data_IF_600493627418
#
_entry.id   IF_600493627418
#
_cell.length_a   1.000
_cell.length_b   1.000
_cell.length_c   1.000
_cell.angle_alpha   90.00
_cell.angle_beta   90.00
_cell.angle_gamma   90.00
#
_symmetry.space_group_name_H-M   'P 1'
#
loop_
_entity.id
_entity.type
_entity.pdbx_description
1 polymer ?
#
# COMPACT_ATOMS: atom_id res chain seq x y z
N UNK A 1 42.89 -16.77 -3.73
CA UNK A 1 43.20 -15.82 -4.84
C UNK A 1 41.76 -15.78 -5.12
N UNK A 2 41.18 -14.27 -5.29
CA UNK A 2 39.72 -14.01 -5.79
C UNK A 2 39.89 -13.22 -6.60
N UNK A 3 40.08 -13.29 -8.09
CA UNK A 3 39.25 -12.25 -9.48
C UNK A 3 38.41 -11.52 -8.94
N UNK A 4 38.88 -10.37 -9.18
CA UNK A 4 37.60 -9.02 -9.10
C UNK A 4 36.93 -9.04 -10.35
N UNK A 5 36.31 -9.17 -10.73
CA UNK A 5 35.69 -8.70 -12.06
C UNK A 5 34.68 -7.86 -12.23
N UNK A 6 34.73 -6.55 -12.28
CA UNK A 6 34.02 -5.53 -12.12
C UNK A 6 33.98 -5.13 -13.00
N UNK A 7 32.27 -4.85 -13.63
CA UNK A 7 31.65 -4.82 -14.78
C UNK A 7 31.54 -3.56 -15.40
N UNK A 8 31.55 -2.77 -16.65
CA UNK A 8 31.58 -1.29 -16.88
C UNK A 8 30.30 -0.72 -16.48
N UNK A 9 30.66 0.67 -16.07
CA UNK A 9 29.33 1.75 -15.79
C UNK A 9 28.83 2.12 -16.52
N UNK A 10 27.54 1.97 -16.56
CA UNK A 10 26.32 2.74 -17.92
C UNK A 10 25.99 4.18 -17.40
N UNK A 11 27.31 5.16 -17.11
CA UNK A 11 27.51 6.07 -16.57
C UNK A 11 27.78 7.79 -17.82
N UNK A 12 27.51 7.26 -18.91
CA UNK A 12 28.01 8.06 -20.07
C UNK A 12 26.23 9.05 -20.74
N UNK A 13 26.15 8.04 -21.09
CA UNK A 13 24.49 9.02 -21.64
C UNK A 13 24.05 9.81 -21.17
N UNK A 14 23.46 9.69 -19.74
CA UNK A 14 22.74 10.54 -18.92
C UNK A 14 23.62 12.40 -18.95
N UNK A 15 24.75 12.46 -19.09
CA UNK A 15 25.37 13.77 -19.13
C UNK A 15 25.49 14.88 -20.53
N UNK A 16 25.11 13.98 -21.23
CA UNK A 16 25.10 14.39 -22.40
C UNK A 16 23.62 15.53 -22.51
N UNK A 17 22.41 14.85 -21.96
CA UNK A 17 21.09 15.39 -22.90
C UNK A 17 21.00 16.57 -21.58
N UNK A 18 21.55 16.90 -20.18
CA UNK A 18 21.12 18.04 -19.13
C UNK A 18 22.23 18.87 -19.79
N UNK A 19 23.48 18.80 -20.40
CA UNK A 19 23.93 19.97 -21.21
C UNK A 19 23.38 20.51 -22.64
N UNK A 20 22.55 19.83 -23.33
CA UNK A 20 21.54 20.56 -24.46
C UNK A 20 20.93 21.31 -23.72
N UNK A 21 20.05 20.83 -22.31
CA UNK A 21 18.81 21.34 -21.91
C UNK A 21 19.09 23.13 -21.50
N UNK A 22 20.45 22.85 -21.07
CA UNK A 22 21.39 23.94 -20.23
C UNK A 22 21.45 25.09 -21.35
N UNK A 23 22.21 24.30 -22.77
CA UNK A 23 22.25 25.82 -23.49
C UNK A 23 21.27 26.16 -23.84
N UNK A 24 19.94 25.51 -24.30
CA UNK A 24 18.83 26.31 -24.63
C UNK A 24 18.01 27.37 -23.82
N UNK A 25 18.37 26.78 -22.56
CA UNK A 25 17.54 27.38 -21.36
C UNK A 25 18.30 28.91 -21.29
N UNK A 26 20.13 28.94 -21.60
CA UNK A 26 20.73 29.77 -21.34
C UNK A 26 20.36 30.92 -22.64
N UNK A 27 20.02 30.59 -23.89
CA UNK A 27 19.81 30.94 -25.00
C UNK A 27 18.66 31.82 -25.36
N UNK A 28 17.40 31.32 -24.33
CA UNK A 28 16.35 31.71 -24.56
C UNK A 28 16.04 33.05 -23.09
N UNK A 29 17.29 32.93 -22.04
CA UNK A 29 17.11 34.10 -21.13
C UNK A 29 18.20 35.41 -21.66
N UNK A 30 18.78 34.73 -22.81
CA UNK A 30 19.50 35.72 -23.37
C UNK A 30 18.70 36.52 -24.47
N UNK A 31 17.50 35.77 -24.96
CA UNK A 31 16.39 36.46 -26.23
C UNK A 31 16.34 37.44 -25.48
N UNK A 32 15.49 37.48 -23.65
CA UNK A 32 15.05 37.66 -23.02
C UNK A 32 15.39 39.14 -22.81
N UNK A 33 16.86 39.38 -22.45
CA UNK A 33 17.36 40.52 -21.64
C UNK A 33 17.57 41.59 -23.42
N UNK A 34 17.39 40.90 -24.65
CA UNK A 34 17.62 41.89 -25.62
C UNK A 34 16.90 42.77 -25.81
N UNK A 35 15.59 43.20 -25.06
CA UNK A 35 14.16 43.72 -25.93
C UNK A 35 13.94 44.87 -24.47
N UNK A 36 14.63 44.61 -23.47
CA UNK A 36 14.54 45.38 -22.30
C UNK A 36 15.53 46.75 -21.90
N UNK A 37 15.95 47.46 -23.14
CA UNK A 37 17.02 48.56 -22.87
C UNK A 37 16.81 49.78 -23.95
N UNK A 38 16.30 50.57 -23.97
CA UNK A 38 16.66 51.79 -24.15
C UNK A 38 15.21 52.86 -24.23
N UNK A 39 15.32 53.47 -22.89
CA UNK A 39 14.27 54.19 -22.75
C UNK A 39 14.05 55.39 -21.64
N UNK A 40 16.12 55.72 -21.48
CA UNK A 40 16.31 57.06 -20.82
C UNK A 40 17.38 57.24 -21.14
N UNK A 41 16.89 58.35 -22.08
CA UNK A 41 17.73 60.12 -22.15
C UNK A 41 17.12 60.99 -22.69
N UNK A 42 16.79 61.68 -21.65
CA UNK A 42 16.43 63.37 -21.25
C UNK A 42 16.30 64.09 -20.48
N UNK A 43 17.54 64.25 -19.73
CA UNK A 43 17.66 66.31 -18.92
C UNK A 43 18.17 66.67 -19.57
N UNK A 44 17.99 67.77 -20.77
CA UNK A 44 18.84 68.93 -21.16
C UNK A 44 17.88 70.23 -21.00
N UNK A 45 17.84 70.94 -20.67
CA UNK A 45 16.75 72.36 -20.71
C UNK A 45 17.29 72.96 -22.27
N UNK A 46 16.28 74.05 -22.65
CA UNK A 46 16.43 74.34 -23.97
C UNK A 46 15.35 75.45 -23.39
N UNK A 47 15.34 76.55 -23.48
CA UNK A 47 14.18 77.56 -23.69
C UNK A 47 13.91 78.11 -24.69
N UNK A 48 12.65 78.79 -25.03
CA UNK A 48 12.23 79.47 -25.66
C UNK A 48 10.45 79.85 -25.82
N UNK A 49 9.97 81.05 -25.57
CA UNK A 49 9.01 81.42 -25.98
C UNK A 49 8.58 81.21 -27.63
N UNK A 50 7.10 81.08 -27.06
CA UNK A 50 6.04 82.51 -27.91
C UNK A 50 4.84 81.47 -28.19
N UNK A 51 3.81 82.77 -28.40
CA UNK A 51 2.77 82.72 -28.65
C UNK A 51 1.99 81.82 -29.55
N UNK A 52 0.78 81.18 -29.32
CA UNK A 52 -0.21 81.55 -30.26
C UNK A 52 -1.37 80.32 -29.44
N UNK A 53 -2.25 81.67 -29.27
CA UNK A 53 -3.91 81.20 -29.26
C UNK A 53 -4.22 80.72 -30.67
N UNK A 54 -5.22 79.87 -30.60
CA UNK A 54 -5.83 79.06 -31.78
C UNK A 54 -6.15 77.82 -31.49
N UNK A 55 -7.52 77.32 -31.81
CA UNK A 55 -8.00 76.50 -31.94
C UNK A 55 -8.13 75.27 -31.26
N UNK A 56 -9.31 75.22 -30.59
CA UNK A 56 -9.82 74.51 -29.30
C UNK A 56 -11.11 73.46 -29.98
N UNK A 57 -11.14 73.28 -31.47
CA UNK A 57 -12.23 72.20 -31.66
C UNK A 57 -12.23 70.67 -32.39
N UNK A 58 -10.27 70.49 -32.81
CA UNK A 58 -10.02 69.25 -32.92
C UNK A 58 -9.56 68.13 -32.32
N UNK A 59 -9.71 68.96 -30.82
CA UNK A 59 -9.10 67.54 -29.64
C UNK A 59 -10.42 66.64 -29.13
N UNK A 60 -11.31 67.35 -29.35
CA UNK A 60 -12.26 66.22 -29.19
C UNK A 60 -12.67 65.31 -30.01
N UNK A 61 -11.99 64.84 -30.79
CA UNK A 61 -12.32 63.58 -32.11
C UNK A 61 -10.97 62.40 -31.64
N UNK A 62 -10.24 63.13 -31.66
CA UNK A 62 -9.11 62.39 -30.98
C UNK A 62 -9.26 61.41 -29.73
N UNK A 63 -9.71 62.29 -28.66
CA UNK A 63 -9.88 61.72 -27.12
C UNK A 63 -10.62 60.53 -27.23
N UNK A 64 -11.65 60.29 -28.33
CA UNK A 64 -12.81 59.27 -28.85
C UNK A 64 -12.17 58.06 -28.66
N UNK A 65 -11.49 57.72 -29.49
CA UNK A 65 -10.49 56.48 -29.93
C UNK A 65 -9.22 56.31 -29.18
N UNK A 66 -8.83 57.01 -28.58
CA UNK A 66 -7.78 56.59 -27.43
C UNK A 66 -8.44 55.64 -26.14
N UNK A 67 -10.03 56.63 -26.00
CA UNK A 67 -10.51 56.20 -24.90
C UNK A 67 -11.49 54.73 -24.96
N UNK A 68 -11.93 54.23 -26.48
CA UNK A 68 -12.15 53.46 -26.99
C UNK A 68 -11.12 52.28 -26.87
N UNK A 69 -9.64 52.39 -27.84
CA UNK A 69 -8.58 51.49 -27.46
C UNK A 69 -8.23 51.12 -26.20
N UNK A 70 -8.24 51.77 -25.37
CA UNK A 70 -7.84 51.66 -23.58
C UNK A 70 -9.10 51.03 -23.07
N UNK A 71 -10.02 51.37 -23.50
CA UNK A 71 -11.60 50.14 -22.98
C UNK A 71 -11.03 48.96 -23.47
N UNK A 72 -11.04 49.11 -24.93
CA UNK A 72 -10.83 47.32 -25.43
C UNK A 72 -9.45 46.76 -24.94
N UNK A 73 -8.68 47.00 -24.79
CA UNK A 73 -7.61 46.76 -24.06
C UNK A 73 -7.86 46.45 -22.60
N UNK A 74 -8.32 47.08 -21.74
CA UNK A 74 -8.76 46.80 -20.54
C UNK A 74 -9.60 45.68 -20.49
N UNK A 75 -10.66 45.51 -21.37
CA UNK A 75 -11.48 44.00 -21.35
C UNK A 75 -10.80 42.80 -21.69
N UNK A 76 -9.92 43.27 -22.47
CA UNK A 76 -8.69 42.17 -22.59
C UNK A 76 -7.66 41.95 -21.72
N UNK A 77 -7.53 42.63 -21.08
CA UNK A 77 -6.68 41.98 -19.42
C UNK A 77 -7.37 41.41 -18.51
N UNK A 78 -8.47 42.11 -18.84
CA UNK A 78 -9.83 41.76 -17.82
C UNK A 78 -10.63 40.37 -18.13
N UNK A 79 -10.15 39.80 -18.86
CA UNK A 79 -11.05 38.58 -20.26
C UNK A 79 -9.60 37.42 -19.58
N UNK A 80 -8.72 37.91 -19.82
CA UNK A 80 -6.79 37.10 -19.54
C UNK A 80 -7.04 37.13 -18.21
N UNK A 81 -7.01 38.08 -17.13
CA UNK A 81 -6.73 37.67 -15.56
C UNK A 81 -7.76 36.48 -15.42
N UNK A 82 -9.17 36.91 -15.73
CA UNK A 82 -10.43 35.98 -15.29
C UNK A 82 -9.93 34.89 -15.61
N UNK A 83 -9.72 34.39 -17.01
CA UNK A 83 -9.22 33.08 -17.70
C UNK A 83 -8.13 32.23 -16.78
N UNK A 84 -7.33 33.43 -16.78
CA UNK A 84 -5.76 32.57 -15.76
C UNK A 84 -6.21 32.38 -14.34
N UNK A 85 -7.00 33.16 -13.39
CA UNK A 85 -7.24 32.96 -12.14
C UNK A 85 -8.26 31.85 -12.30
N UNK A 86 -8.96 31.10 -12.85
CA UNK A 86 -10.00 30.25 -13.01
C UNK A 86 -9.09 28.97 -13.36
N UNK A 87 -8.18 29.09 -14.48
CA UNK A 87 -7.26 28.05 -14.89
C UNK A 87 -6.57 27.56 -13.42
N UNK A 88 -5.64 28.37 -12.52
CA UNK A 88 -4.75 28.12 -11.27
C UNK A 88 -5.58 27.44 -10.50
N UNK A 89 -7.34 28.42 -10.37
CA UNK A 89 -7.83 27.71 -9.80
C UNK A 89 -8.80 26.14 -9.39
N UNK A 90 -8.57 25.93 -10.83
CA UNK A 90 -8.73 24.41 -11.38
C UNK A 90 -7.89 23.57 -11.20
N UNK A 91 -6.54 23.95 -11.45
CA UNK A 91 -5.29 23.26 -11.18
C UNK A 91 -5.40 23.08 -9.74
N UNK A 92 -5.12 24.10 -9.01
CA UNK A 92 -5.12 24.00 -7.75
C UNK A 92 -6.16 22.55 -6.71
N UNK A 93 -7.68 22.56 -7.42
CA UNK A 93 -8.68 21.73 -6.82
C UNK A 93 -7.79 20.56 -7.45
N UNK A 94 -7.60 20.49 -8.58
CA UNK A 94 -7.31 19.28 -9.48
C UNK A 94 -6.43 18.18 -8.62
N UNK A 95 -5.24 19.14 -8.29
CA UNK A 95 -3.67 18.68 -7.76
C UNK A 95 -4.02 17.71 -6.14
N UNK A 96 -5.02 18.80 -5.48
CA UNK A 96 -5.86 18.71 -4.00
C UNK A 96 -6.50 18.21 -4.03
N UNK A 97 -7.63 17.97 -4.94
CA UNK A 97 -8.58 16.92 -5.13
C UNK A 97 -8.19 15.66 -5.58
N UNK A 98 -7.51 14.99 -7.05
CA UNK A 98 -7.87 14.10 -7.48
C UNK A 98 -6.09 13.67 -8.18
N UNK A 99 -5.30 14.44 -8.13
CA UNK A 99 -3.40 13.52 -8.31
C UNK A 99 -3.14 13.09 -6.89
N UNK A 100 -3.68 13.97 -5.85
CA UNK A 100 -2.96 13.43 -5.03
C UNK A 100 -3.76 11.70 -4.06
N UNK A 101 -4.99 11.84 -4.42
CA UNK A 101 -5.45 10.66 -3.93
C UNK A 101 -5.57 9.41 -5.24
N UNK A 102 -5.17 10.02 -6.50
CA UNK A 102 -5.00 9.32 -7.36
C UNK A 102 -3.40 8.13 -7.00
N UNK A 103 -2.43 9.11 -7.10
CA UNK A 103 -1.46 8.80 -6.29
C UNK A 103 -1.20 7.77 -5.12
N UNK A 104 -2.18 8.27 -4.47
CA UNK A 104 -2.14 7.42 -3.15
C UNK A 104 -2.71 6.17 -3.63
N UNK A 105 -4.29 5.73 -4.29
CA UNK A 105 -4.25 4.78 -4.55
C UNK A 105 -3.73 4.09 -5.59
N UNK A 106 -3.21 4.10 -6.30
CA UNK A 106 -1.91 3.38 -6.99
C UNK A 106 -0.83 3.43 -6.13
N UNK A 107 -0.57 4.13 -5.19
CA UNK A 107 0.55 3.35 -4.88
C UNK A 107 0.58 2.58 -3.63
N UNK A 108 -0.83 2.01 -2.82
CA UNK A 108 -1.29 1.56 -2.05
C UNK A 108 -1.90 0.19 -2.58
N UNK A 109 -1.88 -0.07 -3.69
CA UNK A 109 -2.34 -1.17 -4.34
C UNK A 109 -0.73 -1.89 -5.18
N UNK A 110 -0.50 -0.99 -5.80
CA UNK A 110 1.26 -1.32 -5.86
C UNK A 110 2.19 -1.94 -4.60
N UNK A 111 2.15 -1.12 -3.55
CA UNK A 111 2.77 -1.70 -2.33
C UNK A 111 2.41 -3.16 -1.57
N UNK A 112 0.72 -3.08 -2.05
CA UNK A 112 0.06 -4.39 -1.32
C UNK A 112 0.50 -5.66 -1.98
N UNK A 113 0.91 -5.27 -3.78
CA UNK A 113 1.34 -6.57 -4.68
C UNK A 113 2.41 -6.92 -4.70
N UNK A 114 3.43 -5.52 -4.25
CA UNK A 114 4.73 -5.99 -3.98
C UNK A 114 5.09 -6.89 -2.22
N UNK A 115 4.43 -6.63 -1.45
CA UNK A 115 4.75 -6.96 -0.40
C UNK A 115 3.81 -8.25 -0.43
N UNK A 116 3.13 -8.57 -1.01
CA UNK A 116 1.82 -10.21 -1.09
C UNK A 116 2.71 -11.01 -2.03
N UNK A 117 3.67 -10.30 -2.90
CA UNK A 117 4.93 -11.11 -3.92
C UNK A 117 5.77 -11.48 -2.99
N UNK A 118 6.47 -10.86 -2.16
CA UNK A 118 7.66 -11.36 -1.02
C UNK A 118 6.98 -12.24 0.14
N UNK A 119 5.76 -11.64 0.25
CA UNK A 119 5.13 -12.83 1.18
C UNK A 119 5.42 -14.04 1.21
N UNK A 120 4.49 -14.23 -0.03
CA UNK A 120 4.62 -15.31 -0.88
C UNK A 120 5.23 -16.28 -0.88
N UNK A 121 6.60 -15.86 -0.86
CA UNK A 121 7.93 -16.48 -0.86
C UNK A 121 8.11 -17.62 0.47
N UNK A 122 7.24 -17.16 1.59
CA UNK A 122 7.34 -17.68 2.98
C UNK A 122 6.24 -19.01 2.63
N UNK A 123 5.03 -18.83 2.27
CA UNK A 123 4.27 -19.69 1.94
C UNK A 123 4.75 -20.86 0.92
N UNK A 124 5.35 -20.41 0.05
CA UNK A 124 5.92 -21.73 -0.87
C UNK A 124 6.22 -22.93 -0.07
N UNK A 125 7.02 -22.46 0.84
CA UNK A 125 7.75 -23.66 1.86
C UNK A 125 7.05 -25.10 2.48
N UNK A 126 5.85 -24.49 2.55
CA UNK A 126 4.57 -25.68 2.88
C UNK A 126 4.17 -26.44 1.30
N UNK A 127 4.28 -25.81 0.31
CA UNK A 127 3.63 -25.78 -0.72
C UNK A 127 4.61 -27.03 -1.27
N UNK A 128 6.29 -26.44 -1.08
CA UNK A 128 7.45 -26.90 -1.83
C UNK A 128 7.39 -28.37 -1.06
N UNK A 129 7.28 -28.77 0.75
CA UNK A 129 7.13 -30.28 1.54
C UNK A 129 5.53 -31.20 0.95
N UNK A 130 4.66 -30.37 0.46
CA UNK A 130 3.79 -30.87 0.02
C UNK A 130 3.98 -31.49 -1.27
N UNK A 131 4.70 -30.78 -2.71
CA UNK A 131 4.82 -31.19 -3.78
C UNK A 131 6.07 -32.36 -2.99
N UNK A 132 7.15 -32.59 -2.43
CA UNK A 132 8.20 -33.36 -2.12
C UNK A 132 7.45 -34.58 -1.65
N UNK A 133 6.36 -34.67 -1.01
CA UNK A 133 5.83 -35.96 -0.27
C UNK A 133 4.92 -36.36 -1.48
N UNK A 134 4.16 -35.83 -1.99
CA UNK A 134 3.33 -36.45 -3.34
C UNK A 134 3.96 -36.44 -4.18
N UNK A 135 5.20 -36.16 -4.41
CA UNK A 135 5.95 -36.84 -5.94
C UNK A 135 6.68 -38.05 -4.95
N UNK A 136 7.26 -38.19 -4.06
CA UNK A 136 7.47 -39.25 -3.39
C UNK A 136 6.82 -40.13 -3.33
N UNK A 137 4.96 -40.03 -2.89
CA UNK A 137 4.41 -41.32 -3.01
C UNK A 137 3.88 -41.62 -4.29
N UNK A 138 3.62 -40.57 -5.09
CA UNK A 138 3.30 -40.87 -6.70
C UNK A 138 4.28 -41.80 -7.67
N UNK A 139 5.65 -41.46 -7.15
CA UNK A 139 7.04 -42.40 -7.82
C UNK A 139 7.23 -43.88 -7.09
N UNK A 140 6.48 -43.81 -6.09
CA UNK A 140 6.81 -45.04 -5.23
C UNK A 140 8.40 -44.63 -4.38
N UNK A 141 8.43 -43.99 -3.98
CA UNK A 141 9.93 -43.59 -3.57
C UNK A 141 9.50 -43.82 -1.87
N UNK A 142 8.39 -43.06 -1.74
CA UNK A 142 7.92 -43.16 -0.56
C UNK A 142 6.47 -44.64 -0.46
N UNK A 143 7.13 -45.65 -0.28
CA UNK A 143 5.49 -46.67 -0.36
C UNK A 143 5.27 -47.81 0.33
N UNK A 144 5.50 -47.37 1.62
CA UNK A 144 5.56 -48.03 2.95
C UNK A 144 5.38 -47.32 4.07
N UNK A 145 3.55 -46.85 4.77
CA UNK A 145 3.53 -46.57 5.97
C UNK A 145 5.26 -46.49 6.89
N UNK A 146 5.04 -45.50 7.73
CA UNK A 146 7.08 -46.01 8.81
C UNK A 146 7.99 -46.40 8.24
N UNK A 147 8.24 -45.87 6.84
CA UNK A 147 9.72 -45.73 6.31
C UNK A 147 10.18 -44.24 6.32
N UNK A 148 10.74 -44.52 7.49
CA UNK A 148 11.40 -43.10 8.20
C UNK A 148 12.78 -42.88 7.52
N UNK A 149 13.37 -43.53 6.67
CA UNK A 149 14.87 -43.18 5.75
C UNK A 149 14.19 -42.42 4.48
N UNK A 150 13.10 -42.90 4.05
CA UNK A 150 12.77 -42.27 2.30
C UNK A 150 12.13 -41.31 2.73
N UNK A 151 11.44 -41.17 4.08
CA UNK A 151 10.54 -39.95 4.17
C UNK A 151 11.44 -38.91 4.32
N UNK A 152 12.50 -38.82 5.40
CA UNK A 152 13.57 -38.04 5.79
C UNK A 152 14.52 -38.27 4.52
N UNK A 153 15.10 -38.97 3.79
CA UNK A 153 14.87 -38.34 2.19
C UNK A 153 14.56 -37.42 1.15
N UNK A 154 13.30 -37.32 1.43
CA UNK A 154 12.21 -37.19 0.67
C UNK A 154 11.97 -35.67 1.06
N UNK A 155 12.25 -35.36 2.12
CA UNK A 155 11.89 -33.83 2.91
C UNK A 155 13.11 -33.35 3.60
N UNK A 156 14.04 -33.61 3.61
CA UNK A 156 15.43 -33.19 3.65
C UNK A 156 16.12 -32.02 2.68
N UNK A 157 15.77 -32.37 1.43
CA UNK A 157 16.24 -31.21 0.48
C UNK A 157 15.49 -29.94 0.38
N UNK A 158 13.96 -30.23 0.94
CA UNK A 158 12.97 -29.14 0.97
C UNK A 158 13.55 -28.36 2.16
N UNK A 159 13.74 -28.99 3.70
CA UNK A 159 14.22 -28.39 4.33
C UNK A 159 15.28 -27.69 4.28
N UNK A 160 16.22 -27.71 3.86
CA UNK A 160 17.82 -27.09 3.59
C UNK A 160 17.56 -26.15 2.22
N UNK A 161 16.35 -26.20 1.82
CA UNK A 161 16.24 -24.93 0.46
C UNK A 161 15.15 -24.37 1.36
N UNK A 162 14.43 -24.31 2.18
CA UNK A 162 13.27 -23.11 2.84
C UNK A 162 13.08 -23.30 4.52
N UNK A 163 14.01 -22.33 4.64
CA UNK A 163 14.05 -22.17 6.55
C UNK A 163 12.84 -21.65 7.04
N UNK A 164 11.90 -21.22 6.39
CA UNK A 164 10.17 -21.11 7.22
C UNK A 164 9.80 -22.02 7.67
N UNK A 165 9.89 -23.74 6.69
CA UNK A 165 9.26 -24.75 6.95
C UNK A 165 10.07 -25.44 8.48
N UNK A 166 8.86 -25.60 9.25
CA UNK A 166 9.38 -25.71 10.52
C UNK A 166 9.40 -27.38 11.07
N UNK A 167 7.82 -27.99 9.99
CA UNK A 167 7.48 -28.78 10.47
C UNK A 167 7.04 -29.49 9.31
N UNK A 168 6.38 -30.57 9.58
CA UNK A 168 5.84 -31.65 8.40
C UNK A 168 5.66 -32.73 9.46
N UNK A 169 3.87 -32.63 10.01
CA UNK A 169 3.28 -33.52 10.39
C UNK A 169 2.24 -34.51 9.41
N UNK A 170 2.87 -36.00 9.66
CA UNK A 170 2.34 -37.09 9.16
C UNK A 170 1.72 -37.73 9.79
N UNK A 171 0.33 -38.83 9.14
CA UNK A 171 -0.58 -39.37 9.65
C UNK A 171 -1.09 -40.28 8.60
N UNK A 172 -1.65 -41.45 9.08
CA UNK A 172 -2.57 -42.45 7.57
C UNK A 172 -3.87 -43.12 8.10
N UNK A 173 -4.11 -42.97 6.95
CA UNK A 173 -6.20 -43.02 6.93
C UNK A 173 -6.02 -44.45 8.16
N UNK A 174 -5.54 -45.17 7.41
CA UNK A 174 -5.42 -46.66 8.24
C UNK A 174 -4.46 -47.00 8.85
N UNK A 175 -4.38 -46.05 9.83
CA UNK A 175 -3.06 -46.54 10.88
C UNK A 175 -2.91 -45.57 11.80
N UNK A 176 -3.14 -45.60 13.16
CA UNK A 176 -3.27 -44.77 14.19
C UNK A 176 -1.91 -44.74 14.73
N UNK A 177 -1.15 -44.21 13.90
CA UNK A 177 0.26 -43.81 13.97
C UNK A 177 0.36 -42.39 13.13
N UNK A 178 1.60 -41.83 13.66
CA UNK A 178 1.79 -40.20 13.31
C UNK A 178 3.48 -40.71 13.52
N UNK A 179 4.03 -39.42 12.48
CA UNK A 179 5.37 -38.84 12.61
C UNK A 179 5.66 -37.28 12.29
N UNK A 180 6.28 -37.08 12.77
CA UNK A 180 6.57 -35.65 12.42
C UNK A 180 8.04 -35.40 11.80
N UNK A 181 8.48 -34.96 10.84
CA UNK A 181 9.84 -34.32 10.29
C UNK A 181 9.89 -32.77 10.64
N UNK A 182 10.75 -32.38 11.50
CA UNK A 182 11.20 -31.48 12.15
C UNK A 182 12.63 -30.32 12.03
N UNK A 183 12.70 -29.32 11.59
CA UNK A 183 14.06 -28.89 11.88
C UNK A 183 14.51 -28.59 13.69
N UNK A 184 15.76 -28.98 13.99
CA UNK A 184 16.42 -28.75 15.08
C UNK A 184 17.16 -27.88 14.95
N UNK A 185 17.22 -26.83 15.64
CA UNK A 185 18.37 -25.33 15.08
C UNK A 185 19.42 -26.04 16.26
N UNK A 186 20.64 -25.97 16.45
CA UNK A 186 21.35 -26.87 17.71
C UNK A 186 23.27 -26.76 17.43
N UNK A 187 23.90 -25.99 17.71
CA UNK A 187 25.25 -26.19 17.58
C UNK A 187 25.77 -27.09 17.70
N UNK A 188 26.57 -27.66 16.60
CA UNK A 188 26.99 -29.03 16.37
C UNK A 188 26.11 -30.17 16.19
N UNK A 189 24.43 -30.13 15.48
CA UNK A 189 23.98 -31.31 15.00
C UNK A 189 24.44 -31.68 13.40
N UNK A 190 24.98 -32.48 13.22
CA UNK A 190 25.11 -33.02 12.01
C UNK A 190 24.02 -33.30 10.99
N UNK A 191 22.86 -33.65 11.71
CA UNK A 191 21.64 -33.65 11.24
C UNK A 191 20.75 -32.39 11.60
N UNK A 192 20.41 -31.62 10.46
CA UNK A 192 19.47 -30.67 10.67
C UNK A 192 18.32 -31.20 10.83
N UNK A 193 17.65 -31.91 10.95
CA UNK A 193 16.15 -32.71 10.92
C UNK A 193 15.89 -33.93 12.14
N UNK A 194 14.68 -33.89 12.83
CA UNK A 194 14.31 -35.12 14.00
C UNK A 194 12.96 -35.54 13.34
N UNK A 195 13.26 -36.60 12.76
CA UNK A 195 12.18 -37.62 12.57
C UNK A 195 11.57 -38.17 13.99
N UNK A 196 10.22 -38.10 14.56
CA UNK A 196 9.55 -37.97 15.61
C UNK A 196 8.33 -38.92 15.33
N UNK A 197 7.94 -40.39 15.74
CA UNK A 197 6.91 -41.21 15.77
C UNK A 197 6.37 -41.60 16.89
N UNK A 198 5.04 -41.89 17.06
CA UNK A 198 4.32 -42.62 18.04
C UNK A 198 4.20 -44.15 17.74
N UNK A 199 4.56 -44.57 17.27
CA UNK A 199 5.00 -46.00 16.25
C UNK A 199 5.64 -46.79 17.83
N UNK A 200 5.00 -48.25 18.04
CA UNK A 200 5.74 -49.07 18.63
C UNK A 200 7.57 -49.42 18.61
N UNK A 201 7.95 -49.21 17.24
CA UNK A 201 9.47 -49.39 16.74
C UNK A 201 9.48 -47.78 17.14
N UNK A 202 9.36 -47.02 17.51
CA UNK A 202 10.24 -45.59 17.37
C UNK A 202 11.45 -45.30 18.05
N UNK A 203 11.53 -46.66 19.47
CA UNK A 203 12.68 -46.85 19.79
C UNK A 203 13.65 -46.99 19.69
N UNK A 204 13.73 -48.42 18.87
CA UNK A 204 14.42 -49.16 17.71
C UNK A 204 14.96 -48.51 16.60
N UNK A 205 14.10 -47.63 15.78
CA UNK A 205 14.18 -47.63 15.11
C UNK A 205 14.82 -46.27 15.11
N UNK A 206 14.01 -44.84 15.44
CA UNK A 206 14.80 -43.85 15.60
C UNK A 206 15.37 -43.03 17.02
N UNK A 207 15.51 -44.09 17.47
CA UNK A 207 16.53 -44.06 19.08
C UNK A 207 16.12 -42.93 20.47
N UNK A 208 16.30 -42.57 21.25
CA UNK A 208 15.71 -41.97 22.07
C UNK A 208 14.88 -40.75 22.05
N UNK A 209 15.38 -39.71 21.11
CA UNK A 209 14.39 -38.90 20.73
C UNK A 209 13.52 -38.78 19.56
N UNK A 210 13.56 -40.03 19.41
CA UNK A 210 12.59 -40.36 18.29
C UNK A 210 11.16 -40.94 18.64
N UNK A 211 10.90 -41.19 19.73
CA UNK A 211 9.58 -41.59 20.33
C UNK A 211 8.91 -39.97 20.23
N UNK A 212 7.57 -39.73 20.20
CA UNK A 212 6.74 -38.85 20.41
C UNK A 212 5.55 -39.16 21.46
N UNK A 213 5.69 -38.56 22.46
CA UNK A 213 4.80 -37.85 23.69
C UNK A 213 3.42 -37.16 22.91
N UNK A 214 2.16 -37.69 23.06
CA UNK A 214 0.92 -36.75 22.67
C UNK A 214 -0.26 -37.56 22.27
N UNK A 215 -1.24 -36.34 21.86
CA UNK A 215 -2.45 -36.92 21.42
C UNK A 215 -2.16 -37.96 20.06
N UNK A 216 -3.02 -38.81 20.23
CA UNK A 216 -3.13 -39.72 18.28
C UNK A 216 -3.58 -38.51 17.00
N UNK A 217 -2.73 -38.85 16.36
CA UNK A 217 -3.23 -37.56 15.17
C UNK A 217 -4.93 -37.86 14.77
N UNK A 218 -5.45 -38.26 14.67
CA UNK A 218 -7.19 -38.82 14.33
C UNK A 218 -7.48 -37.68 15.06
N UNK A 219 -7.33 -37.25 16.94
CA UNK A 219 -7.82 -36.95 17.71
C UNK A 219 -7.30 -35.18 17.16
N UNK A 220 -6.86 -34.88 16.17
CA UNK A 220 -6.29 -33.42 16.14
C UNK A 220 -7.16 -33.09 14.95
N UNK A 221 -7.63 -31.80 14.95
CA UNK A 221 -8.02 -31.14 14.50
C UNK A 221 -7.92 -31.15 12.44
N UNK A 222 -6.16 -30.81 12.73
CA UNK A 222 -5.77 -30.99 11.82
C UNK A 222 -6.15 -32.09 10.21
N UNK A 223 -6.14 -33.09 11.26
CA UNK A 223 -6.28 -34.83 10.34
C UNK A 223 -7.87 -34.63 9.96
N UNK A 224 -8.84 -33.87 11.28
CA UNK A 224 -10.26 -34.32 10.25
C UNK A 224 -10.05 -33.82 9.04
N UNK A 225 -9.50 -32.11 9.10
CA UNK A 225 -9.87 -31.39 7.73
C UNK A 225 -8.99 -32.46 7.08
N UNK A 226 -7.86 -32.45 7.14
CA UNK A 226 -7.29 -33.65 5.70
C UNK A 226 -7.58 -34.94 5.21
N UNK A 227 -8.26 -35.56 6.35
CA UNK A 227 -9.77 -36.95 6.01
C UNK A 227 -10.17 -36.10 4.90
N UNK A 228 -10.69 -35.02 5.11
CA UNK A 228 -12.22 -34.81 4.00
C UNK A 228 -11.47 -34.50 2.71
N UNK A 229 -10.41 -34.13 2.49
CA UNK A 229 -9.84 -33.39 1.37
C UNK A 229 -9.57 -34.65 -0.01
N UNK A 230 -10.07 -34.37 -1.05
CA UNK A 230 -10.11 -35.48 -2.19
C UNK A 230 -9.02 -36.18 -2.20
N UNK A 231 -8.72 -37.52 -2.76
CA UNK A 231 -7.72 -38.54 -2.97
C UNK A 231 -7.58 -38.60 -4.46
N UNK A 232 -6.92 -37.99 -5.41
CA UNK A 232 -7.00 -38.89 -6.16
C UNK A 232 -8.26 -39.71 -7.53
N UNK A 233 -9.12 -40.63 -6.91
CA UNK A 233 -10.02 -41.10 -7.66
C UNK A 233 -11.14 -40.63 -7.83
N UNK A 234 -11.44 -39.61 -6.35
CA UNK A 234 -12.76 -39.66 -6.23
C UNK A 234 -13.39 -38.41 -7.42
N UNK A 235 -12.10 -38.00 -7.89
CA UNK A 235 -12.42 -36.77 -8.88
C UNK A 235 -12.70 -37.34 -10.27
N UNK A 236 -12.88 -38.32 -10.38
CA UNK A 236 -13.16 -39.02 -11.73
C UNK A 236 -14.59 -39.34 -12.33
N UNK A 237 -15.08 -38.13 -12.40
CA UNK A 237 -16.52 -38.13 -12.43
C UNK A 237 -16.72 -36.62 -12.70
N UNK A 238 -16.48 -35.56 -12.24
CA UNK A 238 -16.64 -34.01 -12.14
C UNK A 238 -15.51 -33.72 -13.09
N UNK A 239 -15.79 -33.70 -14.87
CA UNK A 239 -15.52 -33.71 -15.98
C UNK A 239 -16.12 -31.86 -15.88
N UNK A 240 -15.40 -30.70 -15.99
CA UNK A 240 -15.89 -29.69 -15.77
C UNK A 240 -16.31 -28.72 -15.03
N UNK A 241 -15.96 -28.65 -13.69
CA UNK A 241 -16.21 -27.71 -12.92
C UNK A 241 -14.93 -26.84 -12.71
N UNK A 242 -14.52 -25.70 -12.90
CA UNK A 242 -13.92 -24.83 -12.13
C UNK A 242 -12.95 -25.01 -10.67
N UNK A 243 -14.19 -25.60 -9.93
CA UNK A 243 -13.88 -25.80 -9.03
C UNK A 243 -13.42 -27.58 -8.81
N UNK A 244 -12.62 -27.81 -9.26
CA UNK A 244 -12.12 -29.09 -8.79
C UNK A 244 -11.74 -28.63 -7.30
N UNK A 245 -11.79 -29.77 -6.12
CA UNK A 245 -11.50 -29.60 -5.14
C UNK A 245 -10.19 -29.70 -4.90
N UNK A 246 -9.30 -28.94 -4.10
CA UNK A 246 -7.97 -28.61 -4.28
C UNK A 246 -7.32 -30.13 -3.29
N UNK A 247 -7.03 -30.77 -3.25
CA UNK A 247 -6.00 -31.95 -2.58
C UNK A 247 -5.28 -31.21 -1.54
N UNK A 248 -5.16 -30.39 -0.84
CA UNK A 248 -4.81 -29.24 -0.05
C UNK A 248 -5.63 -27.95 0.53
N UNK A 249 -5.65 -27.68 1.97
CA UNK A 249 -6.41 -26.38 2.40
C UNK A 249 -5.60 -26.04 3.32
N UNK A 250 -5.74 -24.33 3.46
CA UNK A 250 -4.80 -23.62 4.55
C UNK A 250 -5.57 -23.63 5.86
N UNK A 251 -4.87 -24.30 6.97
CA UNK A 251 -5.44 -24.72 8.50
C UNK A 251 -6.43 -22.68 8.36
N UNK A 252 -7.33 -22.99 9.23
CA UNK A 252 -8.56 -22.19 9.32
C UNK A 252 -7.97 -20.88 10.27
N UNK A 253 -6.86 -20.95 10.35
CA UNK A 253 -6.03 -19.79 11.48
C UNK A 253 -4.90 -20.14 11.41
N UNK A 254 -3.90 -19.26 12.01
CA UNK A 254 -2.63 -19.25 12.99
C UNK A 254 -2.55 -20.29 13.99
N UNK A 255 -1.57 -20.79 14.48
CA UNK A 255 -1.25 -20.96 15.61
C UNK A 255 0.09 -21.20 15.89
N UNK A 256 0.48 -21.51 17.27
CA UNK A 256 2.08 -21.25 17.98
C UNK A 256 2.84 -22.16 17.77
N UNK A 257 4.53 -22.24 17.45
CA UNK A 257 5.18 -23.47 17.29
C UNK A 257 6.39 -23.26 18.37
N UNK A 258 7.15 -23.59 19.15
CA UNK A 258 8.28 -23.75 19.62
C UNK A 258 9.01 -23.10 19.31
N UNK A 259 9.53 -22.32 19.44
CA UNK A 259 10.91 -21.40 18.88
C UNK A 259 12.06 -21.86 19.26
N UNK A 260 13.14 -22.98 18.97
CA UNK A 260 13.99 -23.80 18.81
C UNK A 260 15.27 -22.87 18.98
N UNK A 261 15.50 -22.76 20.22
CA UNK A 261 16.95 -21.87 20.63
C UNK A 261 18.47 -22.18 20.38
N UNK A 262 18.36 -23.79 20.18
CA UNK A 262 19.38 -24.47 20.60
C UNK A 262 19.97 -24.31 21.51
N UNK A 263 19.31 -24.92 22.75
CA UNK A 263 19.27 -25.48 23.55
C UNK A 263 18.56 -26.95 24.21
N UNK A 264 19.12 -27.81 23.50
CA UNK A 264 18.40 -29.33 24.00
C UNK A 264 19.73 -29.37 25.61
N UNK A 265 20.00 -28.29 26.19
CA UNK A 265 20.65 -28.16 27.28
C UNK A 265 19.51 -28.40 28.53
N UNK A 266 20.08 -28.94 29.35
CA UNK A 266 19.07 -29.10 30.91
C UNK A 266 18.64 -27.85 31.38
N UNK A 267 18.49 -26.64 30.92
CA UNK A 267 18.44 -25.41 31.36
C UNK A 267 17.55 -24.52 30.66
N UNK A 268 16.64 -24.66 30.27
CA UNK A 268 15.73 -24.27 29.95
C UNK A 268 14.92 -22.85 30.38
N UNK A 269 15.51 -21.67 30.61
CA UNK A 269 15.01 -20.72 31.36
C UNK A 269 13.83 -19.75 30.87
N UNK A 270 13.56 -20.26 29.57
CA UNK A 270 12.58 -19.28 28.84
C UNK A 270 11.78 -20.60 27.80
N UNK A 271 10.10 -20.54 27.58
CA UNK A 271 10.15 -21.04 26.53
C UNK A 271 9.40 -20.46 25.39
N UNK A 272 10.08 -20.16 24.27
CA UNK A 272 9.65 -18.76 23.05
C UNK A 272 8.75 -19.77 22.34
N UNK A 273 7.81 -19.36 21.79
CA UNK A 273 6.93 -20.05 20.73
C UNK A 273 6.84 -18.59 19.77
N UNK A 274 7.03 -19.17 18.31
CA UNK A 274 6.80 -18.43 17.18
C UNK A 274 5.28 -18.89 16.67
N UNK A 275 4.92 -17.81 15.75
CA UNK A 275 3.70 -17.55 15.38
C UNK A 275 3.99 -18.55 14.50
N UNK A 276 2.89 -19.65 13.53
CA UNK A 276 2.94 -20.30 12.40
C UNK A 276 1.49 -20.28 11.63
N UNK A 277 1.77 -20.67 10.36
CA UNK A 277 0.45 -21.41 9.66
C UNK A 277 0.73 -22.45 8.90
N UNK A 278 -0.16 -23.47 8.93
CA UNK A 278 -0.15 -25.24 8.01
C UNK A 278 -1.10 -24.97 7.14
N UNK A 279 -0.47 -25.75 6.46
CA UNK A 279 -0.90 -25.66 4.48
C UNK A 279 -1.53 -27.50 5.52
N UNK A 280 -2.63 -28.16 4.94
CA UNK A 280 -3.07 -29.63 5.47
C UNK A 280 -3.57 -30.24 4.07
N UNK A 281 -2.84 -31.25 3.61
CA UNK A 281 -2.56 -31.61 1.99
C UNK A 281 -2.95 -33.40 2.27
N UNK A 282 -3.70 -33.81 1.52
CA UNK A 282 -3.57 -35.44 1.49
C UNK A 282 -3.11 -36.00 0.03
N UNK A 283 -2.13 -36.91 -0.15
CA UNK A 283 -1.93 -37.58 -0.73
C UNK A 283 -2.28 -38.79 -0.87
N UNK A 284 -2.41 -39.70 -2.05
CA UNK A 284 -3.10 -41.23 -2.33
C UNK A 284 -1.67 -41.88 -2.83
N UNK A 285 -1.73 -42.97 -1.88
CA UNK A 285 -0.83 -44.31 -2.50
C UNK A 285 -1.80 -44.82 -4.03
N UNK A 286 -0.37 -44.62 -5.21
CA UNK A 286 -1.02 -45.19 -6.38
C UNK A 286 -1.14 -46.96 -6.17
N UNK A 287 -2.25 -47.48 -6.61
CA UNK A 287 -2.54 -48.86 -6.29
C UNK A 287 -3.38 -49.25 -5.42
N UNK A 288 -3.56 -48.05 -4.44
CA UNK A 288 -4.24 -48.51 -3.34
C UNK A 288 -5.79 -48.61 -3.23
N UNK A 289 -6.46 -48.43 -4.29
CA UNK A 289 -7.68 -47.59 -4.67
C UNK A 289 -8.19 -46.40 -3.88
N UNK A 290 -7.32 -45.86 -3.39
CA UNK A 290 -7.71 -44.83 -2.22
C UNK A 290 -8.07 -45.64 -0.95
N UNK A 291 -7.80 -46.21 -0.18
CA UNK A 291 -7.89 -47.18 0.94
C UNK A 291 -6.29 -47.01 1.56
N UNK A 292 -5.25 -46.23 0.91
CA UNK A 292 -4.01 -46.26 1.79
C UNK A 292 -3.67 -44.30 1.17
N UNK A 293 -3.96 -43.74 2.00
CA UNK A 293 -3.58 -42.14 2.04
C UNK A 293 -2.79 -41.90 3.05
N UNK A 294 -1.81 -40.46 2.69
CA UNK A 294 -1.38 -39.55 3.58
C UNK A 294 -1.54 -38.77 3.85
N UNK A 295 -2.60 -37.84 4.99
CA UNK A 295 -3.04 -37.02 5.98
C UNK A 295 -1.63 -36.50 6.20
N UNK A 296 -1.35 -34.79 5.65
CA UNK A 296 -0.46 -34.41 6.09
C UNK A 296 -0.46 -32.92 6.70
N UNK A 297 0.22 -31.78 7.24
CA UNK A 297 0.46 -31.13 7.52
C UNK A 297 1.47 -30.07 7.74
N UNK A 298 2.10 -29.35 6.67
CA UNK A 298 3.36 -28.65 6.53
C UNK A 298 3.01 -27.12 7.32
N UNK A 299 4.15 -27.31 8.58
CA UNK A 299 4.08 -26.08 9.50
C UNK A 299 5.05 -24.91 8.73
N UNK A 300 4.91 -23.75 8.70
CA UNK A 300 5.72 -23.04 8.17
C UNK A 300 5.38 -21.25 9.60
N UNK A 301 6.72 -21.20 9.57
CA UNK A 301 6.53 -20.29 11.02
C UNK A 301 6.67 -18.95 10.14
N UNK A 302 6.31 -17.94 10.49
CA UNK A 302 5.22 -16.37 9.60
C UNK A 302 6.07 -15.12 10.11
N UNK A 303 7.49 -15.86 10.78
CA UNK A 303 8.12 -14.75 11.58
C UNK A 303 9.15 -13.93 10.51
N UNK A 304 9.41 -14.70 9.29
CA UNK A 304 10.05 -14.16 8.05
C UNK A 304 9.50 -12.87 7.38
N UNK A 305 7.53 -13.32 7.54
CA UNK A 305 6.83 -12.09 6.43
C UNK A 305 7.95 -10.55 7.06
N UNK A 306 8.09 -10.76 8.00
CA UNK A 306 8.54 -9.16 8.24
C UNK A 306 10.15 -9.11 8.55
N UNK A 307 10.82 -10.16 7.64
CA UNK A 307 12.22 -9.88 7.52
C UNK A 307 12.40 -8.99 6.90
N UNK A 308 14.09 -8.35 6.47
CA UNK A 308 14.17 -7.35 5.30
C UNK A 308 13.41 -5.66 5.87
N UNK A 309 12.82 -5.70 6.87
CA UNK A 309 12.13 -4.52 6.57
C UNK A 309 10.87 -4.45 5.51
N UNK A 310 10.58 -5.87 5.08
CA UNK A 310 9.36 -6.27 3.87
C UNK A 310 8.20 -4.87 4.30
N UNK A 311 7.86 -4.85 5.60
CA UNK A 311 6.86 -4.57 6.37
C UNK A 311 6.87 -2.58 6.32
N UNK A 312 7.85 -2.52 6.42
CA UNK A 312 8.61 -1.23 7.10
C UNK A 312 8.53 0.01 5.79
N UNK A 313 7.44 1.10 5.68
CA UNK A 313 7.10 1.43 4.47
C UNK A 313 6.67 3.07 4.60
N UNK A 314 6.87 3.48 5.82
CA UNK A 314 6.36 4.56 6.61
C UNK A 314 6.64 6.29 5.89
N UNK A 315 7.87 5.53 5.22
CA UNK A 315 8.26 6.95 4.25
C UNK A 315 7.33 7.54 3.11
N UNK A 316 6.86 6.27 2.63
CA UNK A 316 5.72 6.44 1.33
C UNK A 316 4.39 6.57 1.44
N UNK A 317 4.29 5.43 2.88
CA UNK A 317 2.49 5.58 3.35
C UNK A 317 2.17 6.87 4.34
N UNK A 318 3.22 7.42 4.83
CA UNK A 318 3.30 8.11 6.36
C UNK A 318 3.14 7.84 7.85
N UNK A 319 3.09 8.57 8.30
CA UNK A 319 3.37 8.36 9.93
C UNK A 319 2.31 7.68 10.80
N UNK A 320 0.96 7.43 9.93
CA UNK A 320 -0.03 6.13 10.66
C UNK A 320 -0.22 5.49 9.48
N UNK A 321 0.69 5.29 8.57
CA UNK A 321 0.70 3.76 7.21
C UNK A 321 1.12 2.85 8.00
N UNK A 322 0.65 1.88 7.91
CA UNK A 322 1.18 0.86 8.01
C UNK A 322 0.66 -0.30 7.05
N UNK A 323 1.71 -1.54 6.68
CA UNK A 323 1.58 -3.17 5.91
C UNK A 323 1.50 -3.88 7.27
N UNK A 324 0.12 -4.73 6.61
CA UNK A 324 0.16 -5.78 7.45
C UNK A 324 -0.53 -7.13 6.74
N UNK A 325 0.08 -8.29 6.99
CA UNK A 325 -0.46 -9.64 6.41
C UNK A 325 -1.25 -10.11 7.53
N UNK A 326 -2.59 -10.55 6.72
CA UNK A 326 -3.66 -11.48 7.39
C UNK A 326 -4.40 -12.56 6.66
N UNK A 327 -4.49 -13.64 7.48
CA UNK A 327 -5.79 -14.64 6.72
C UNK A 327 -6.92 -14.21 6.50
N UNK A 328 -7.69 -15.25 6.19
CA UNK A 328 -8.96 -14.85 5.23
C UNK A 328 -9.82 -14.51 6.68
N UNK A 329 -9.78 -15.26 7.57
CA UNK A 329 -10.65 -14.43 8.39
C UNK A 329 -10.43 -13.20 9.00
N UNK A 330 -9.44 -12.52 8.78
CA UNK A 330 -8.78 -10.76 9.33
C UNK A 330 -7.55 -11.54 10.60
N UNK A 331 -7.23 -12.42 10.52
CA UNK A 331 -6.22 -12.86 12.06
C UNK A 331 -4.90 -12.25 11.06
N UNK A 332 -3.87 -11.20 12.18
CA UNK A 332 -3.24 -11.16 11.55
C UNK A 332 -1.89 -12.32 11.83
N UNK A 333 -1.29 -12.30 10.81
CA UNK A 333 0.31 -13.12 10.57
C UNK A 333 1.19 -12.51 10.90
N UNK A 334 1.53 -11.07 10.21
CA UNK A 334 2.76 -10.21 10.51
C UNK A 334 1.96 -8.86 10.61
N UNK A 335 3.15 -8.16 11.10
CA UNK A 335 2.83 -6.91 11.73
C UNK A 335 4.46 -6.07 11.62
N UNK A 336 4.73 -5.18 11.66
CA UNK A 336 5.58 -4.23 11.64
C UNK A 336 6.75 -4.41 13.03
N UNK A 337 6.05 -4.46 14.14
CA UNK A 337 6.21 -4.75 15.69
C UNK A 337 6.02 -6.30 15.84
N UNK A 338 7.04 -6.39 16.54
CA UNK A 338 6.96 -7.88 17.48
C UNK A 338 6.37 -8.30 18.11
N UNK A 339 5.21 -9.02 18.38
CA UNK A 339 4.36 -9.44 19.71
C UNK A 339 2.89 -8.34 19.29
N UNK A 340 3.08 -7.44 18.27
CA UNK A 340 1.79 -7.00 17.77
C UNK A 340 0.85 -7.70 16.81
N UNK A 341 1.17 -9.06 16.78
CA UNK A 341 -0.02 -9.77 16.14
C UNK A 341 -0.63 -10.31 17.24
N UNK A 342 -0.19 -11.05 18.44
CA UNK A 342 -1.02 -11.56 19.32
C UNK A 342 -1.39 -10.71 20.58
N UNK A 343 -2.19 -11.72 21.64
CA UNK A 343 -2.24 -11.15 22.85
C UNK A 343 -2.56 -11.99 23.88
N UNK A 344 -2.47 -11.99 24.90
CA UNK A 344 -2.42 -12.36 26.14
C UNK A 344 -3.15 -11.93 27.49
N UNK A 345 -4.74 -12.31 27.36
CA UNK A 345 -5.87 -11.51 28.02
C UNK A 345 -5.12 -12.03 29.54
N UNK A 346 -5.38 -11.33 30.22
CA UNK A 346 -5.55 -11.87 31.74
C UNK A 346 -7.34 -11.77 31.97
N UNK A 347 -7.81 -12.87 32.41
CA UNK A 347 -6.68 -13.50 33.56
C UNK A 347 -6.25 -15.65 32.51
N UNK A 348 -7.09 -15.44 31.74
CA UNK A 348 -6.90 -16.55 30.72
C UNK A 348 -5.15 -17.03 30.52
N UNK A 349 -4.22 -16.41 30.27
CA UNK A 349 -2.70 -16.65 29.81
C UNK A 349 -2.72 -17.08 28.68
N UNK A 350 -4.18 -17.77 27.74
CA UNK A 350 -3.47 -18.33 26.82
C UNK A 350 -3.43 -17.11 25.21
N UNK A 351 -2.79 -17.42 24.66
CA UNK A 351 -1.93 -16.64 23.96
C UNK A 351 -2.85 -16.75 22.83
N UNK A 352 -3.63 -15.87 22.09
CA UNK A 352 -4.29 -15.73 20.82
C UNK A 352 -3.75 -14.33 19.75
N UNK A 353 -4.12 -14.98 18.96
CA UNK A 353 -4.18 -14.09 17.64
C UNK A 353 -5.08 -13.25 17.49
N UNK A 354 -4.63 -11.92 17.12
CA UNK A 354 -5.01 -10.67 16.83
C UNK A 354 -5.97 -10.39 15.58
N UNK A 355 -7.27 -9.94 16.02
CA UNK A 355 -8.20 -9.23 14.68
C UNK A 355 -7.34 -8.20 13.88
N UNK A 356 -7.18 -8.20 12.50
CA UNK A 356 -7.19 -6.69 11.99
C UNK A 356 -7.45 -5.51 12.63
N UNK A 357 -8.93 -5.87 13.03
CA UNK A 357 -9.74 -4.24 13.12
C UNK A 357 -9.48 -4.11 14.77
N UNK A 358 -8.81 -5.42 15.76
CA UNK A 358 -8.51 -4.85 16.78
C UNK A 358 -7.47 -4.05 17.29
N UNK A 359 -6.56 -3.53 16.08
CA UNK A 359 -5.28 -3.03 16.17
C UNK A 359 -5.60 -1.01 16.64
N UNK A 360 -6.74 -0.83 16.40
CA UNK A 360 -7.24 0.39 16.63
C UNK A 360 -7.26 1.56 16.14
N UNK A 361 -7.81 2.49 16.06
CA UNK A 361 -7.49 3.60 14.88
C UNK A 361 -8.11 3.46 13.70
N UNK A 362 -7.67 3.75 12.28
CA UNK A 362 -8.12 3.39 11.01
C UNK A 362 -8.82 1.75 11.31
N UNK A 363 -7.73 0.91 11.58
CA UNK A 363 -8.20 -0.72 11.32
C UNK A 363 -9.65 -1.07 12.22
N UNK A 364 -10.05 -0.18 13.45
CA UNK A 364 -11.06 -0.34 13.38
C UNK A 364 -12.22 -0.43 12.62
N UNK A 365 -11.88 0.17 11.46
CA UNK A 365 -13.06 0.41 10.10
C UNK A 365 -12.94 -0.79 9.15
N UNK A 366 -11.89 -1.86 9.35
CA UNK A 366 -12.18 -2.86 8.73
C UNK A 366 -13.72 -3.95 8.80
N UNK A 367 -13.71 -4.72 8.19
CA UNK A 367 -14.90 -6.00 8.16
C UNK A 367 -14.40 -7.34 7.87
N UNK A 368 -14.60 -8.10 8.11
CA UNK A 368 -15.07 -9.46 7.30
C UNK A 368 -15.41 -9.40 5.74
N UNK A 369 -16.40 -8.40 5.57
CA UNK A 369 -17.23 -8.22 4.02
C UNK A 369 -16.03 -7.96 3.46
N UNK A 370 -14.88 -7.21 3.74
CA UNK A 370 -14.00 -6.00 3.15
C UNK A 370 -13.41 -7.49 2.49
N UNK A 371 -12.62 -8.52 3.22
CA UNK A 371 -11.94 -9.93 2.76
C UNK A 371 -12.74 -10.61 1.88
N UNK A 372 -13.87 -10.76 2.52
CA UNK A 372 -14.92 -11.50 1.34
C UNK A 372 -14.90 -10.96 -0.02
N UNK A 373 -15.10 -9.29 -0.33
CA UNK A 373 -14.96 -9.08 -1.36
C UNK A 373 -13.21 -8.66 -2.01
N UNK A 374 -12.05 -8.76 -1.08
CA UNK A 374 -11.26 -8.64 -1.45
C UNK A 374 -10.50 -10.43 -2.61
N UNK A 375 -11.01 -11.16 -1.54
CA UNK A 375 -11.35 -12.97 -1.86
C UNK A 375 -11.86 -13.09 -3.51
N UNK A 376 -12.99 -12.15 -3.96
CA UNK A 376 -14.43 -12.59 -5.07
C UNK A 376 -13.37 -11.51 -6.12
N UNK A 377 -13.27 -10.69 -6.00
CA UNK A 377 -12.55 -8.95 -6.87
C UNK A 377 -10.87 -9.48 -6.79
N UNK A 378 -9.84 -9.78 -5.79
CA UNK A 378 -9.13 -9.46 -5.81
C UNK A 378 -8.30 -8.53 -5.12
N UNK A 379 -9.15 -7.14 -4.90
CA UNK A 379 -8.67 -6.21 -4.28
C UNK A 379 -10.24 -5.84 -3.53
N UNK A 380 -10.05 -5.25 -2.29
CA UNK A 380 -11.05 -4.29 -1.89
C UNK A 380 -10.61 -2.62 -1.11
N UNK A 381 -11.10 -1.69 -1.10
CA UNK A 381 -10.51 -0.34 -0.87
C UNK A 381 -11.74 0.53 -0.03
N UNK A 382 -11.02 1.35 0.71
CA UNK A 382 -12.24 1.93 1.75
C UNK A 382 -11.43 2.85 2.42
N UNK A 383 -12.11 4.03 2.47
CA UNK A 383 -11.59 5.57 3.15
C UNK A 383 -11.65 5.28 4.51
N UNK A 384 -10.99 5.02 5.38
CA UNK A 384 -11.18 5.53 6.62
C UNK A 384 -10.63 6.99 7.47
N UNK A 385 -11.85 7.08 8.19
CA UNK A 385 -11.21 8.78 9.00
C UNK A 385 -11.05 9.52 8.23
N UNK A 386 -11.69 9.85 6.40
CA UNK A 386 -11.15 10.83 5.51
C UNK A 386 -10.40 10.85 4.94
N UNK A 387 -9.20 10.68 5.90
CA UNK A 387 -7.71 11.39 5.32
C UNK A 387 -6.88 9.94 5.20
N UNK A 388 -7.30 8.64 5.81
CA UNK A 388 -6.65 7.36 5.58
C UNK A 388 -7.60 6.26 4.33
N UNK A 389 -6.63 6.11 3.44
CA UNK A 389 -7.39 5.29 2.87
C UNK A 389 -6.56 3.63 2.84
N UNK A 390 -6.86 2.58 2.94
CA UNK A 390 -7.28 1.39 3.15
C UNK A 390 -6.97 0.56 2.00
N UNK A 391 -5.86 -0.31 1.58
CA UNK A 391 -6.26 -1.21 0.66
C UNK A 391 -6.46 -2.91 1.12
N UNK A 392 -6.96 -4.02 0.86
CA UNK A 392 -7.44 -5.16 0.82
C UNK A 392 -6.86 -6.01 -0.09
N UNK A 393 -5.73 -6.30 -0.48
CA UNK A 393 -5.22 -7.58 -1.56
C UNK A 393 -4.74 -8.68 -1.35
N UNK A 394 -5.98 -9.30 -1.97
CA UNK A 394 -5.83 -10.93 -2.27
C UNK A 394 -4.23 -11.46 -2.75
N UNK A 395 -3.32 -12.27 -1.59
CA UNK A 395 -2.25 -12.69 -2.17
C UNK A 395 -2.40 -13.84 -3.80
N UNK A 396 -1.59 -13.56 -4.49
CA UNK A 396 -1.84 -14.03 -5.58
C UNK A 396 -0.73 -15.47 -5.49
N UNK A 397 -1.31 -16.72 -6.16
CA UNK A 397 -0.20 -17.78 -6.10
C UNK A 397 -0.52 -18.56 -5.13
N UNK A 398 -0.19 -19.14 -4.31
CA UNK A 398 -0.30 -20.47 -3.88
C UNK A 398 -0.87 -20.42 -2.86
N UNK A 399 -1.21 -19.51 -1.88
CA UNK A 399 -2.25 -18.80 -0.90
C UNK A 399 -3.98 -19.17 -1.89
N UNK A 400 -3.96 -19.10 -2.96
CA UNK A 400 -5.56 -19.82 -3.38
C UNK A 400 -6.46 -18.55 -2.61
N UNK A 401 -6.32 -17.48 -2.22
CA UNK A 401 -7.04 -16.23 -1.89
C UNK A 401 -7.04 -16.22 -0.12
N UNK A 402 -6.27 -17.38 0.30
CA UNK A 402 -6.22 -17.30 1.99
C UNK A 402 -5.88 -16.51 2.82
N UNK A 403 -5.09 -15.59 1.93
CA UNK A 403 -4.15 -14.26 2.73
C UNK A 403 -4.11 -13.21 1.69
N UNK A 404 -4.01 -11.94 3.03
CA UNK A 404 -4.46 -10.71 2.19
C UNK A 404 -3.24 -9.72 2.56
N UNK A 405 -3.13 -8.76 2.06
CA UNK A 405 -1.74 -7.68 2.36
C UNK A 405 -3.02 -6.64 2.62
N UNK A 406 -2.96 -6.05 4.08
CA UNK A 406 -3.65 -4.12 4.52
C UNK A 406 -2.67 -3.69 4.23
N UNK A 407 -2.82 -2.60 3.55
CA UNK A 407 -2.04 -1.55 3.59
C UNK A 407 -3.28 -0.22 3.49
N UNK A 408 -2.44 0.62 4.41
CA UNK A 408 -2.95 1.94 5.08
C UNK A 408 -2.09 2.84 4.97
N UNK A 409 -2.26 4.32 4.19
CA UNK A 409 -1.58 5.21 3.78
C UNK A 409 -2.54 6.09 4.25
N UNK A 410 -1.76 7.43 4.44
CA UNK A 410 -2.33 8.32 4.61
C UNK A 410 -2.16 9.64 3.84
N UNK A 411 -3.24 10.64 3.24
CA UNK A 411 -3.10 11.12 2.40
C UNK A 411 -1.56 12.20 2.17
N UNK A 412 -1.47 12.53 3.07
CA UNK A 412 -0.41 13.84 3.73
C UNK A 412 0.90 13.55 2.97
N UNK A 413 1.02 11.95 2.69
CA UNK A 413 2.17 11.92 2.80
C UNK A 413 2.65 11.83 0.95
N UNK A 414 1.45 11.87 0.00
CA UNK A 414 1.71 12.26 -1.36
C UNK A 414 1.69 13.62 -1.78
N UNK A 415 1.20 14.42 -0.63
CA UNK A 415 1.22 15.74 -0.82
C UNK A 415 2.06 16.38 -0.39
N UNK A 416 2.73 17.22 -1.45
CA UNK A 416 3.97 17.40 -1.89
C UNK A 416 3.74 19.18 -1.01
N UNK A 417 5.06 19.47 0.25
CA UNK A 417 4.85 20.34 0.76
C UNK A 417 4.61 21.97 -0.16
N UNK A 418 5.58 22.11 -0.95
CA UNK A 418 5.62 23.14 -2.03
C UNK A 418 4.54 23.41 -2.39
N UNK A 419 4.34 22.26 -3.07
CA UNK A 419 3.03 22.77 -4.14
C UNK A 419 1.68 22.70 -3.87
N UNK A 420 1.43 22.49 -2.55
CA UNK A 420 0.39 22.64 -1.47
C UNK A 420 0.58 24.01 -0.87
N UNK A 421 1.93 25.07 -1.02
CA UNK A 421 2.11 26.06 -0.39
C UNK A 421 1.74 27.17 -1.65
N UNK A 422 2.29 26.48 -3.17
CA UNK A 422 2.15 27.26 -4.04
C UNK A 422 0.54 27.11 -4.36
N UNK A 423 -0.27 26.57 -4.59
CA UNK A 423 -1.62 26.40 -4.64
C UNK A 423 -2.51 27.27 -3.43
N UNK A 424 -2.01 27.07 -2.48
CA UNK A 424 -2.40 28.02 -1.23
C UNK A 424 -2.56 29.57 -1.44
N UNK A 425 -1.32 29.48 -1.74
CA UNK A 425 -0.63 30.99 -2.33
C UNK A 425 -1.41 31.79 -3.26
N UNK A 426 -1.16 30.78 -4.74
CA UNK A 426 -2.44 30.90 -5.73
C UNK A 426 -3.96 31.29 -5.59
N UNK A 427 -4.40 30.28 -4.85
CA UNK A 427 -5.89 31.20 -4.50
C UNK A 427 -6.10 31.86 -3.84
N UNK A 428 -4.67 32.46 -2.64
CA UNK A 428 -4.97 33.84 -1.81
C UNK A 428 -5.01 34.83 -3.12
N UNK A 429 -4.12 34.77 -3.87
CA UNK A 429 -3.63 35.79 -5.39
C UNK A 429 -4.46 35.75 -6.02
N UNK A 430 -5.41 34.69 -6.59
CA UNK A 430 -6.22 34.89 -7.24
C UNK A 430 -7.65 35.40 -6.62
N UNK A 431 -7.86 35.02 -5.45
CA UNK A 431 -9.35 35.34 -4.90
C UNK A 431 -9.24 36.96 -3.64
N UNK A 432 -8.14 37.07 -3.58
CA UNK A 432 -8.00 38.64 -2.74
C UNK A 432 -8.41 39.76 -3.91
N UNK A 433 -8.10 40.44 -5.41
CA UNK A 433 -8.67 40.93 -5.63
C UNK A 433 -9.68 41.13 -6.02
N UNK A 434 -10.58 40.25 -6.27
CA UNK A 434 -12.29 39.95 -6.30
C UNK A 434 -12.76 40.84 -4.77
N UNK A 435 -12.87 40.59 -3.61
CA UNK A 435 -12.88 40.92 -2.51
C UNK A 435 -12.94 42.76 -2.35
N UNK A 436 -11.43 43.32 -2.95
CA UNK A 436 -11.11 44.47 -3.30
C UNK A 436 -11.87 45.48 -4.47
N UNK A 437 -11.86 44.68 -5.28
CA UNK A 437 -12.72 45.70 -6.45
C UNK A 437 -14.00 45.52 -6.23
N UNK A 438 -14.63 44.52 -5.48
CA UNK A 438 -16.04 44.40 -4.60
C UNK A 438 -16.14 45.86 -3.94
N UNK A 439 -15.37 45.94 -2.89
CA UNK A 439 -14.91 47.39 -1.79
C UNK A 439 -14.69 48.88 -2.34
N UNK A 440 -14.11 48.70 -3.60
CA UNK A 440 -13.59 49.87 -3.96
C UNK A 440 -15.26 50.24 -4.65
N UNK A 441 -15.82 48.89 -5.66
CA UNK A 441 -17.25 49.94 -6.29
C UNK A 441 -18.06 49.69 -5.51
N UNK A 442 -18.52 49.31 -4.32
CA UNK A 442 -19.42 49.83 -3.47
C UNK A 442 -18.99 51.42 -2.78
N UNK A 443 -17.72 51.31 -2.66
CA UNK A 443 -16.94 52.73 -1.73
C UNK A 443 -17.53 53.72 -3.50
N UNK A 444 -17.58 53.30 -4.55
CA UNK A 444 -17.38 54.37 -5.87
C UNK A 444 -18.91 54.85 -6.20
N UNK A 445 -19.87 53.53 -5.69
CA UNK A 445 -21.25 53.50 -5.72
C UNK A 445 -21.84 54.27 -4.45
N UNK A 446 -21.09 54.20 -3.25
CA UNK A 446 -21.31 54.69 -2.48
C UNK A 446 -21.45 56.53 -2.18
N UNK A 447 -20.45 56.84 -3.06
CA UNK A 447 -19.79 58.18 -3.19
C UNK A 447 -20.80 59.03 -4.38
N UNK A 448 -20.75 58.17 -5.15
CA UNK A 448 -21.78 58.52 -6.22
C UNK A 448 -23.24 58.70 -5.79
N UNK A 449 -23.89 58.05 -4.98
CA UNK A 449 -25.31 58.18 -4.07
C UNK A 449 -25.12 59.51 -3.25
N UNK A 450 -23.79 59.60 -2.88
CA UNK A 450 -23.74 60.80 -1.85
C UNK A 450 -23.66 62.21 -2.90
N UNK A 451 -23.54 62.34 -3.79
CA UNK A 451 -23.15 63.30 -4.70
C UNK A 451 -24.40 63.23 -5.25
N UNK A 452 -25.13 62.41 -5.54
CA UNK A 452 -26.26 62.46 -6.76
C UNK A 452 -27.42 62.95 -5.18
N UNK A 453 -27.20 62.26 -3.91
CA UNK A 453 -28.22 63.05 -3.00
C UNK A 453 -27.62 64.92 -2.77
N UNK A 454 -26.63 65.17 -2.91
CA UNK A 454 -26.19 66.22 -2.87
C UNK A 454 -26.66 67.32 -3.80
N UNK A 455 -26.27 66.74 -5.19
CA UNK A 455 -27.16 67.75 -5.80
C UNK A 455 -28.45 67.86 -6.16
N UNK A 456 -29.42 67.11 -5.47
CA UNK A 456 -30.85 66.66 -5.44
C UNK A 456 -31.28 68.01 -4.38
N UNK A 457 -30.11 67.41 -3.27
CA UNK A 457 -30.15 68.76 -1.93
C UNK A 457 -29.99 70.59 -2.58
N UNK A 458 -28.93 70.71 -3.77
CA UNK A 458 -28.26 71.67 -4.30
C UNK A 458 -29.72 72.09 -5.09
N UNK A 459 -30.40 71.92 -5.56
CA UNK A 459 -31.56 72.06 -6.65
C UNK A 459 -32.86 72.78 -5.91
N UNK A 460 -33.07 71.74 -4.64
CA UNK A 460 -34.13 72.47 -3.81
C UNK A 460 -34.26 73.68 -3.06
N UNK A 461 -33.16 74.28 -2.64
CA UNK A 461 -33.25 75.60 -2.28
C UNK A 461 -34.27 76.86 -2.80
N UNK A 462 -34.21 76.55 -4.37
CA UNK A 462 -35.02 77.76 -4.86
C UNK A 462 -36.28 77.55 -4.62
N UNK A 463 -37.04 76.45 -5.02
CA UNK A 463 -38.22 76.00 -4.97
C UNK A 463 -38.93 76.58 -3.38
N UNK A 464 -37.95 75.96 -2.44
CA UNK A 464 -38.14 76.56 -1.34
C UNK A 464 -38.55 78.07 -1.04
N UNK A 465 -37.75 78.81 -1.76
CA UNK A 465 -37.71 80.34 -1.75
C UNK A 465 -39.18 81.35 -2.41
N UNK A 466 -39.51 79.98 -3.51
CA UNK A 466 -40.59 80.35 -4.06
C UNK A 466 -41.95 80.35 -3.45
N UNK A 467 -41.74 79.04 -2.62
CA UNK A 467 -42.99 78.77 -1.84
C UNK A 467 -43.19 79.68 -0.78
N UNK A 468 -42.13 80.09 -0.08
CA UNK A 468 -42.09 81.34 1.32
C UNK A 468 -42.84 82.59 0.64
N UNK A 469 -42.75 82.92 -1.06
CA UNK A 469 -42.64 84.46 -1.73
C UNK A 469 -44.32 84.57 -1.38
N UNK A 470 -45.18 83.19 -1.23
CA UNK A 470 -46.74 83.29 -1.66
C UNK A 470 -47.55 82.94 -0.49
N UNK A 471 -46.64 82.90 0.99
CA UNK A 471 -47.43 82.76 1.84
C UNK A 471 -47.48 84.19 3.09
#
# INVERSE_FOLDING_TARGET
>A
MPSKNEAPGFQGERRQSLNSVEKEQKKMARAVLKRGGSMQSLLSMGSRRSQRSGDSKNSRLGNNKVQLAAGAAACVVLSWVGAVSVLLMIVALRYTGTVVDLARERYIVAAAERVGSQSAEVFEAAYAARQALDYAVQRQLYFEPLDYDSLSLALEPVFAAREPLRAVDIAFDTRNVSMTVRRVVGEGVRKPLLVQSDAADCQEKLGRFGCMDGLPARDMPWYQIGSSLPGGQEVGNTSGSYDAPSSFEWAPGPGFVPHDDGALTESVRAVAWSPAHSLIFRSVFPGSGGNLSIIARAVVEVTDLRADGRLDDRANLGQMGAVYICDFAGTLLATLRPGEQALVPRPSGVAQFRLAWELGGWASSLTPEQFEEASMSGSSSFKADGNINVAIIAMRGISNGQFFVVVASERNAYAEASMELICNVAQGIVVSPYPAASLILLLCFALHQINQRRKKRRVQPEERLHQLRWS
#
